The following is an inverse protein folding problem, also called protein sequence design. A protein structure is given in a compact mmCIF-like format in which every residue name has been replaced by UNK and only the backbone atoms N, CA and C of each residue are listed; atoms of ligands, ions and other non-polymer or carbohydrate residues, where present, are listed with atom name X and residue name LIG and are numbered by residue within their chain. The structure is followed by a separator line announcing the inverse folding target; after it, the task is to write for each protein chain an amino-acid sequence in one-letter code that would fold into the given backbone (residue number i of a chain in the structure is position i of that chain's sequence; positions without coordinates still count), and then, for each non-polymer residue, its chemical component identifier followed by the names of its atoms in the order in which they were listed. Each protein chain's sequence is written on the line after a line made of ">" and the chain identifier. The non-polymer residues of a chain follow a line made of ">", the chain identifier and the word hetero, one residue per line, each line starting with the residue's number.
data_IF_416767077153
#
_entry.id   IF_416767077153
#
_cell.length_a   1.000
_cell.length_b   1.000
_cell.length_c   1.000
_cell.angle_alpha   90.00
_cell.angle_beta   90.00
_cell.angle_gamma   90.00
#
_symmetry.space_group_name_H-M   'P 1'
#
loop_
_entity.id
_entity.type
_entity.pdbx_description
1 polymer ?
#
# COMPACT_ATOMS: atom_id res chain seq x y z
N UNK A 1 -9.52 6.20 -1.37
CA UNK A 1 -9.14 7.44 -1.65
C UNK A 1 -8.77 7.96 -3.60
N UNK A 2 -8.27 7.47 -4.61
CA UNK A 2 -8.18 7.64 -5.87
C UNK A 2 -9.04 7.68 -6.39
N UNK A 3 -10.25 6.28 -6.40
CA UNK A 3 -11.15 6.28 -7.22
C UNK A 3 -11.99 7.27 -7.01
N UNK A 4 -12.41 8.63 -6.39
CA UNK A 4 -13.17 9.46 -6.13
C UNK A 4 -13.03 10.23 -7.02
N UNK A 5 -11.65 10.83 -8.06
CA UNK A 5 -11.34 11.38 -9.03
C UNK A 5 -11.51 10.63 -9.96
N UNK A 6 -11.90 9.63 -10.31
CA UNK A 6 -12.71 8.58 -11.40
C UNK A 6 -13.71 9.28 -12.00
N UNK A 7 -13.74 9.77 -13.56
CA UNK A 7 -15.41 9.80 -14.03
C UNK A 7 -16.00 8.98 -14.12
N UNK A 8 -16.38 7.92 -13.99
CA UNK A 8 -17.05 6.81 -14.00
C UNK A 8 -16.40 5.08 -13.35
N UNK A 9 -17.45 4.47 -12.97
CA UNK A 9 -17.20 3.00 -11.95
C UNK A 9 -16.28 1.98 -13.17
N UNK A 10 -17.12 2.13 -14.34
CA UNK A 10 -16.22 1.38 -15.20
C UNK A 10 -14.68 1.71 -15.58
N UNK A 11 -14.70 3.38 -15.18
CA UNK A 11 -13.24 3.77 -15.12
C UNK A 11 -12.39 3.08 -14.90
N UNK A 12 -12.77 3.42 -13.51
CA UNK A 12 -11.92 2.66 -11.79
C UNK A 12 -12.14 1.30 -12.32
N UNK A 13 -13.12 0.45 -12.76
CA UNK A 13 -12.40 -1.01 -13.06
C UNK A 13 -11.53 -1.03 -13.86
N UNK A 14 -11.69 -0.78 -15.01
CA UNK A 14 -11.12 -0.73 -15.73
C UNK A 14 -9.32 -0.73 -15.69
N UNK A 15 -9.33 1.12 -15.17
CA UNK A 15 -8.18 1.12 -15.01
C UNK A 15 -6.97 0.23 -13.87
N UNK A 16 -8.01 -0.47 -13.08
CA UNK A 16 -7.31 -1.46 -11.42
C UNK A 16 -7.09 -2.55 -12.40
N UNK A 17 -7.88 -3.22 -13.53
CA UNK A 17 -7.73 -4.39 -13.89
C UNK A 17 -6.78 -4.45 -14.92
N UNK A 18 -6.58 -3.68 -15.35
CA UNK A 18 -5.00 -3.20 -16.76
C UNK A 18 -4.03 -3.32 -15.39
N UNK A 19 -4.19 -1.98 -14.75
CA UNK A 19 -3.26 -1.44 -14.40
C UNK A 19 -2.52 -2.13 -13.63
N UNK A 20 -2.89 -2.78 -12.42
CA UNK A 20 -2.57 -3.45 -11.96
C UNK A 20 -1.94 -5.19 -12.01
N UNK A 21 -3.12 -6.34 -12.44
CA UNK A 21 -1.90 -7.51 -12.78
C UNK A 21 -1.03 -7.35 -14.04
N UNK A 22 -1.49 -6.30 -15.43
CA UNK A 22 -0.33 -6.57 -16.35
C UNK A 22 0.39 -6.34 -15.55
N UNK A 23 0.96 -4.99 -15.08
CA UNK A 23 2.59 -4.21 -14.58
C UNK A 23 3.37 -4.99 -13.69
N UNK A 24 2.02 -5.86 -12.71
CA UNK A 24 2.18 -6.75 -11.84
C UNK A 24 3.21 -8.16 -12.71
N UNK A 25 2.11 -8.56 -13.15
CA UNK A 25 2.74 -9.76 -13.89
C UNK A 25 4.53 -9.56 -15.29
N UNK A 26 4.56 -8.66 -15.48
CA UNK A 26 5.63 -7.95 -16.33
C UNK A 26 6.30 -7.93 -15.10
N UNK A 27 6.44 -7.11 -13.85
CA UNK A 27 7.90 -7.09 -12.98
C UNK A 27 7.86 -7.68 -12.49
N UNK A 28 7.16 -9.05 -12.41
CA UNK A 28 7.09 -10.37 -11.47
C UNK A 28 8.12 -11.42 -12.19
N UNK A 29 7.83 -11.25 -14.08
CA UNK A 29 8.39 -12.18 -14.87
C UNK A 29 9.98 -10.89 -14.72
N UNK A 30 10.05 -9.98 -15.05
CA UNK A 30 11.49 -9.15 -15.10
C UNK A 30 12.30 -9.54 -14.08
N UNK A 31 11.71 -9.58 -12.55
CA UNK A 31 12.29 -10.52 -11.28
C UNK A 31 12.62 -11.63 -11.51
N UNK A 32 12.31 -12.45 -11.60
CA UNK A 32 12.61 -14.25 -12.22
C UNK A 32 13.52 -14.09 -12.62
N UNK A 33 13.22 -13.90 -14.34
CA UNK A 33 14.37 -13.65 -15.60
C UNK A 33 15.73 -13.26 -15.30
N UNK A 34 15.61 -12.03 -14.34
CA UNK A 34 16.99 -11.24 -14.32
C UNK A 34 17.59 -11.94 -13.16
N UNK A 35 16.76 -12.46 -11.86
CA UNK A 35 17.61 -13.32 -10.65
C UNK A 35 18.20 -14.62 -10.99
N UNK A 36 17.26 -15.50 -12.18
CA UNK A 36 18.01 -16.48 -12.87
C UNK A 36 19.32 -15.87 -13.80
N UNK A 37 19.38 -15.12 -14.44
CA UNK A 37 20.50 -14.71 -15.14
C UNK A 37 21.43 -14.63 -14.00
N UNK A 38 21.40 -13.92 -12.65
CA UNK A 38 22.44 -13.93 -12.07
C UNK A 38 23.18 -14.87 -11.44
N UNK A 39 22.47 -15.80 -11.46
CA UNK A 39 22.86 -17.12 -11.20
C UNK A 39 23.50 -17.70 -11.91
N UNK A 40 23.20 -17.44 -13.59
CA UNK A 40 24.54 -18.06 -14.39
C UNK A 40 25.75 -16.87 -14.16
N UNK A 41 25.35 -15.59 -14.83
CA UNK A 41 26.69 -14.50 -14.36
C UNK A 41 27.62 -14.66 -13.29
N UNK A 42 26.95 -14.87 -12.07
CA UNK A 42 27.74 -14.62 -10.67
C UNK A 42 27.81 -15.43 -9.75
N UNK A 43 27.02 -16.90 -9.97
CA UNK A 43 26.84 -18.08 -9.84
C UNK A 43 25.82 -17.95 -7.89
N UNK A 44 25.39 -16.87 -7.93
CA UNK A 44 24.31 -16.25 -6.87
C UNK A 44 23.04 -15.96 -7.25
N UNK A 45 21.97 -16.39 -6.52
CA UNK A 45 20.73 -15.87 -7.21
C UNK A 45 20.57 -14.55 -6.17
N UNK A 46 20.65 -13.16 -7.51
CA UNK A 46 20.75 -11.79 -6.02
C UNK A 46 19.56 -11.31 -6.70
N UNK A 47 18.40 -10.91 -5.99
CA UNK A 47 17.08 -10.65 -5.81
C UNK A 47 17.12 -9.12 -5.65
N UNK A 48 18.13 -8.48 -5.02
CA UNK A 48 18.00 -7.27 -4.52
C UNK A 48 18.27 -6.16 -5.58
N UNK A 49 17.70 -5.36 -6.21
CA UNK A 49 18.29 -4.51 -7.46
C UNK A 49 19.12 -3.51 -6.94
N UNK A 50 19.32 -3.52 -5.68
CA UNK A 50 20.38 -2.46 -5.05
C UNK A 50 21.70 -2.91 -4.94
N UNK A 51 21.48 -4.36 -4.32
CA UNK A 51 23.31 -4.81 -4.74
C UNK A 51 23.39 -5.61 -6.36
N UNK A 52 22.28 -5.76 -7.56
CA UNK A 52 22.79 -5.95 -7.87
C UNK A 52 23.41 -4.81 -9.35
N UNK A 53 22.65 -3.80 -9.31
CA UNK A 53 23.30 -2.49 -10.30
C UNK A 53 24.85 -2.28 -9.89
N UNK A 54 25.33 -2.04 -8.98
CA UNK A 54 26.64 -2.01 -8.99
C UNK A 54 27.69 -3.22 -9.70
N UNK A 55 27.28 -4.22 -9.80
CA UNK A 55 27.82 -5.61 -10.99
C UNK A 55 27.63 -5.41 -12.09
N UNK A 56 26.90 -4.49 -12.85
CA UNK A 56 27.01 -3.93 -14.23
C UNK A 56 27.87 -3.35 -14.69
N UNK A 57 29.14 -3.38 -13.76
CA UNK A 57 30.88 -3.15 -14.69
C UNK A 57 30.63 -1.76 -14.73
N UNK A 58 29.84 -1.02 -15.71
CA UNK A 58 29.79 0.63 -16.45
C UNK A 58 29.10 1.72 -14.93
N UNK A 59 30.15 2.72 -14.30
CA UNK A 59 30.15 3.53 -13.84
C UNK A 59 28.42 4.24 -13.88
N UNK A 60 28.43 4.65 -15.36
CA UNK A 60 27.67 5.79 -15.50
C UNK A 60 26.12 4.81 -15.81
N UNK A 61 26.22 3.72 -15.68
CA UNK A 61 25.13 2.86 -15.84
C UNK A 61 24.37 2.34 -14.30
N UNK A 62 25.77 2.72 -13.89
CA UNK A 62 25.32 2.63 -12.09
C UNK A 62 24.67 3.60 -11.55
N UNK A 63 24.87 4.89 -11.76
CA UNK A 63 25.02 6.08 -11.50
C UNK A 63 23.25 6.24 -11.89
N UNK A 64 22.83 6.21 -13.39
CA UNK A 64 21.46 6.19 -13.79
C UNK A 64 20.68 5.46 -13.52
N UNK A 65 20.84 3.99 -13.30
CA UNK A 65 19.97 3.38 -12.60
C UNK A 65 19.60 3.36 -10.99
N UNK A 66 20.73 4.05 -10.59
CA UNK A 66 20.50 4.06 -8.95
C UNK A 66 19.70 5.18 -8.80
N UNK A 67 19.75 6.09 -9.57
CA UNK A 67 19.18 7.41 -9.62
C UNK A 67 17.58 7.25 -10.03
N UNK A 68 17.37 6.89 -10.78
CA UNK A 68 16.10 5.89 -11.37
C UNK A 68 15.40 5.26 -10.57
N UNK A 69 16.49 4.12 -9.80
CA UNK A 69 15.76 3.49 -8.35
C UNK A 69 15.23 4.37 -7.35
N UNK A 70 16.01 5.65 -6.62
CA UNK A 70 15.29 6.42 -5.91
C UNK A 70 14.23 7.09 -6.41
N UNK A 71 14.50 7.77 -7.52
CA UNK A 71 12.60 8.31 -8.51
C UNK A 71 11.82 6.94 -8.46
N UNK A 72 11.93 5.92 -8.74
CA UNK A 72 10.82 5.08 -8.26
C UNK A 72 9.87 4.81 -7.48
N UNK A 73 11.01 4.02 -5.91
CA UNK A 73 10.68 4.36 -4.98
C UNK A 73 9.96 5.23 -3.96
N UNK A 74 10.62 6.61 -4.54
CA UNK A 74 10.21 7.75 -3.67
C UNK A 74 8.61 8.16 -4.36
N UNK A 75 8.71 7.65 -5.61
CA UNK A 75 7.43 8.14 -6.53
C UNK A 75 5.82 7.21 -5.82
N UNK A 76 6.42 5.80 -5.82
CA UNK A 76 5.33 4.48 -5.67
C UNK A 76 5.28 5.11 -4.05
N UNK A 77 6.20 4.85 -3.27
CA UNK A 77 6.23 5.24 -1.53
C UNK A 77 4.97 6.37 -1.51
N UNK A 78 5.27 7.33 -2.17
CA UNK A 78 4.37 8.78 -1.93
C UNK A 78 3.09 8.34 -2.22
N UNK A 79 3.04 7.61 -3.51
CA UNK A 79 1.75 7.46 -3.78
C UNK A 79 0.97 6.36 -3.25
N UNK A 80 1.19 5.55 -2.63
CA UNK A 80 0.63 4.36 -2.44
C UNK A 80 0.91 3.88 -0.49
N UNK A 81 2.02 4.61 -0.21
CA UNK A 81 1.88 4.96 1.48
C UNK A 81 1.72 5.75 2.45
N UNK A 82 1.85 7.16 1.97
CA UNK A 82 1.93 7.94 2.44
C UNK A 82 0.62 8.83 2.09
N UNK A 83 -0.23 9.24 1.23
CA UNK A 83 -1.45 9.49 1.03
C UNK A 83 -2.83 8.88 1.43
N UNK A 84 -2.58 7.64 1.81
CA UNK A 84 -3.92 6.89 2.51
C UNK A 84 -3.82 7.33 4.30
N UNK A 85 -3.00 7.24 5.08
CA UNK A 85 -2.81 7.45 6.38
C UNK A 85 -2.59 8.85 6.54
N UNK A 86 -1.88 10.23 5.42
CA UNK A 86 -2.25 10.97 5.41
C UNK A 86 -3.75 11.38 5.44
N UNK A 87 -4.64 11.31 4.74
CA UNK A 87 -6.02 11.40 4.41
C UNK A 87 -6.66 11.20 6.26
N UNK A 88 -6.27 10.04 6.42
CA UNK A 88 -6.92 9.47 7.85
C UNK A 88 -6.84 10.25 8.77
N UNK A 89 -5.63 10.70 9.22
CA UNK A 89 -4.70 11.60 10.40
C UNK A 89 -5.88 12.90 10.29
N UNK A 90 -5.93 13.53 8.53
CA UNK A 90 -7.11 14.59 8.89
C UNK A 90 -8.27 14.28 8.92
N UNK A 91 -8.92 13.29 8.58
CA UNK A 91 -10.17 13.50 9.20
C UNK A 91 -10.29 12.93 10.13
N UNK A 92 -9.30 12.42 11.35
CA UNK A 92 -9.24 12.23 12.68
C UNK A 92 -9.31 13.11 13.37
N UNK A 93 -9.03 14.26 13.17
CA UNK A 93 -8.70 16.10 13.68
C UNK A 93 -8.76 16.67 12.70
N UNK A 94 -9.82 16.73 11.49
CA UNK A 94 -9.65 18.00 10.66
C UNK A 94 -9.31 19.55 11.31
N UNK A 95 -10.02 20.06 12.39
CA UNK A 95 -9.85 21.46 12.69
C UNK A 95 -8.20 21.33 13.33
N UNK A 96 -7.31 20.53 13.07
CA UNK A 96 -6.27 20.72 13.85
C UNK A 96 -4.98 19.77 12.82
N UNK A 97 -5.43 19.00 12.48
CA UNK A 97 -4.18 18.23 11.17
C UNK A 97 -4.59 18.78 9.79
N UNK A 98 -3.93 19.23 8.85
CA UNK A 98 -3.79 19.14 7.96
C UNK A 98 -3.48 17.87 7.00
N UNK A 99 -3.78 17.67 5.83
CA UNK A 99 -3.23 16.71 4.91
C UNK A 99 -1.45 16.81 5.07
N UNK A 100 -0.82 18.08 5.10
CA UNK A 100 0.39 17.95 5.10
C UNK A 100 1.20 17.66 6.18
N UNK A 101 0.39 17.99 7.14
CA UNK A 101 0.66 17.16 9.18
C UNK A 101 0.51 16.29 9.02
N UNK A 102 -0.44 15.55 8.48
CA UNK A 102 -0.92 13.89 8.37
C UNK A 102 0.42 13.61 7.42
N UNK A 103 0.80 13.79 6.51
CA UNK A 103 1.90 13.49 5.63
C UNK A 103 3.18 13.06 7.00
N UNK A 104 3.62 14.08 7.42
CA UNK A 104 4.59 14.14 8.48
C UNK A 104 4.10 13.35 9.34
N UNK A 105 3.05 13.27 10.07
CA UNK A 105 3.19 12.24 10.78
C UNK A 105 3.24 10.78 10.67
N UNK A 106 2.92 10.29 9.03
CA UNK A 106 2.72 9.38 8.52
C UNK A 106 4.08 8.78 7.84
N UNK A 107 5.26 9.91 7.84
CA UNK A 107 6.59 10.09 8.04
C UNK A 107 7.47 9.44 9.04
N UNK A 108 7.15 10.14 9.70
CA UNK A 108 7.77 10.07 11.47
C UNK A 108 7.43 8.49 12.20
N UNK A 109 6.19 7.92 12.19
CA UNK A 109 5.67 6.90 12.47
C UNK A 109 6.13 5.75 12.14
N UNK A 110 6.35 5.48 10.24
CA UNK A 110 6.63 5.01 9.93
C UNK A 110 8.43 4.66 9.82
N UNK A 111 9.29 5.14 10.00
CA UNK A 111 10.67 5.28 10.73
C UNK A 111 10.60 4.59 11.82
N UNK A 112 9.44 5.29 12.86
CA UNK A 112 9.54 4.50 14.10
C UNK A 112 9.42 3.00 14.38
N UNK A 113 8.44 3.23 13.59
CA UNK A 113 8.33 1.62 13.23
C UNK A 113 9.57 0.02 12.91
N UNK A 114 10.46 1.24 12.55
CA UNK A 114 12.02 0.44 11.98
C UNK A 114 11.52 -0.80 11.22
N UNK A 115 11.00 -0.73 9.69
CA UNK A 115 10.92 -1.73 9.06
C UNK A 115 11.57 -2.58 8.51
N UNK A 116 12.90 -2.22 8.22
CA UNK A 116 14.44 -2.90 7.98
C UNK A 116 14.15 -3.63 9.09
N UNK A 117 14.13 -3.49 10.14
CA UNK A 117 14.15 -5.09 11.24
C UNK A 117 13.36 -6.04 10.95
N UNK A 118 12.12 -5.58 10.52
CA UNK A 118 10.86 -6.76 9.93
C UNK A 118 11.53 -7.18 8.69
N UNK A 119 12.25 -6.70 7.66
CA UNK A 119 12.76 -7.16 6.48
C UNK A 119 14.18 -7.85 6.78
N UNK A 120 14.54 -8.26 7.79
CA UNK A 120 15.95 -8.64 8.08
C UNK A 120 16.06 -10.14 8.01
N UNK A 121 14.54 -11.31 8.31
CA UNK A 121 14.55 -12.23 7.40
C UNK A 121 12.97 -12.52 6.76
N UNK A 122 13.34 -12.98 5.80
CA UNK A 122 11.95 -13.81 5.14
C UNK A 122 11.09 -14.43 5.66
N UNK A 123 11.77 -15.61 6.39
CA UNK A 123 10.78 -15.92 7.20
C UNK A 123 9.63 -15.19 8.16
N UNK A 124 10.30 -13.87 8.86
CA UNK A 124 9.70 -13.42 10.02
C UNK A 124 8.85 -12.39 8.86
N UNK A 125 9.36 -11.99 7.92
CA UNK A 125 8.33 -10.95 6.74
C UNK A 125 7.31 -11.78 6.29
N UNK A 126 7.49 -13.28 5.97
CA UNK A 126 6.34 -13.94 5.49
C UNK A 126 5.13 -14.48 6.56
N UNK A 127 5.91 -14.98 7.72
CA UNK A 127 5.13 -15.72 8.19
C UNK A 127 4.52 -14.99 9.90
N UNK A 128 5.70 -13.88 10.04
CA UNK A 128 4.86 -13.05 11.52
C UNK A 128 4.44 -11.93 10.81
N UNK A 129 4.67 -10.79 9.82
CA UNK A 129 3.88 -9.71 9.51
C UNK A 129 2.47 -9.91 8.58
N UNK A 130 3.21 -10.97 7.50
CA UNK A 130 1.73 -10.36 6.25
C UNK A 130 0.61 -11.46 6.59
N UNK A 131 1.01 -12.81 7.59
CA UNK A 131 0.04 -12.97 7.87
C UNK A 131 -0.58 -12.98 9.35
N UNK A 132 -0.14 -12.06 9.98
CA UNK A 132 -0.77 -11.42 11.14
C UNK A 132 -1.43 -10.38 10.82
N UNK A 133 -0.94 -9.62 9.76
CA UNK A 133 -1.45 -8.43 8.47
C UNK A 133 -2.67 -8.53 8.32
N UNK A 134 -2.96 -9.44 7.23
CA UNK A 134 -3.66 -10.10 6.91
C UNK A 134 -4.78 -10.79 7.76
N UNK A 135 -4.34 -11.48 8.58
CA UNK A 135 -5.38 -11.85 9.95
C UNK A 135 -6.26 -10.77 10.46
N UNK A 136 -5.46 -9.28 10.63
CA UNK A 136 -6.09 -8.38 10.81
C UNK A 136 -7.34 -7.66 10.12
N UNK A 137 -6.77 -7.38 8.50
CA UNK A 137 -7.37 -6.34 7.93
C UNK A 137 -8.74 -7.79 6.88
N UNK A 138 -8.10 -8.66 6.64
CA UNK A 138 -9.43 -9.77 6.63
C UNK A 138 -10.91 -9.43 6.75
N UNK A 139 -11.11 -9.42 8.01
CA UNK A 139 -12.29 -9.33 8.46
C UNK A 139 -12.57 -8.00 8.72
N UNK A 140 -12.14 -6.83 8.69
CA UNK A 140 -12.34 -5.88 8.60
C UNK A 140 -13.05 -5.13 7.00
N UNK A 141 -12.21 -5.82 5.97
CA UNK A 141 -12.49 -6.02 4.61
C UNK A 141 -13.53 -6.39 4.55
N UNK A 142 -13.97 -8.06 5.15
CA UNK A 142 -15.18 -8.70 5.29
C UNK A 142 -16.38 -7.55 5.77
N UNK A 143 -16.12 -7.51 6.64
CA UNK A 143 -16.95 -6.17 7.30
C UNK A 143 -18.15 -5.55 6.50
N UNK A 144 -16.84 -4.45 5.95
CA UNK A 144 -17.42 -3.29 5.28
C UNK A 144 -17.83 -3.83 3.67
N UNK A 145 -17.43 -4.97 3.38
CA UNK A 145 -18.38 -5.38 2.03
C UNK A 145 -19.46 -6.05 2.58
N UNK A 146 -19.59 -6.76 3.29
CA UNK A 146 -21.16 -7.46 4.02
C UNK A 146 -21.68 -6.13 4.17
N UNK A 147 -21.19 -5.47 5.06
CA UNK A 147 -22.11 -4.04 5.50
C UNK A 147 -22.81 -3.44 4.24
N UNK A 148 -21.76 -3.08 3.43
CA UNK A 148 -21.93 -2.04 2.11
C UNK A 148 -22.87 -3.22 1.01
N UNK A 149 -22.96 -4.23 0.59
CA UNK A 149 -23.83 -4.41 -0.37
C UNK A 149 -24.88 -5.87 0.00
N UNK A 150 -24.57 -6.25 1.26
CA UNK A 150 -25.50 -7.22 1.75
C UNK A 150 -26.31 -5.99 2.93
N UNK A 151 -26.13 -5.74 3.31
CA UNK A 151 -27.30 -4.86 4.59
C UNK A 151 -27.54 -3.53 4.19
N UNK A 152 -26.88 -3.25 3.47
CA UNK A 152 -27.28 -1.17 3.23
C UNK A 152 -27.64 -1.64 1.52
N UNK A 153 -27.53 -2.38 1.00
CA UNK A 153 -27.76 -2.58 -0.12
C UNK A 153 -27.26 -1.83 -1.67
N UNK A 154 -26.01 -1.12 -1.22
CA UNK A 154 -25.40 -0.30 -2.21
C UNK A 154 -25.42 1.31 -1.59
N UNK A 155 -26.51 1.80 -0.69
CA UNK A 155 -27.39 2.74 -0.45
C UNK A 155 -26.91 3.33 0.84
N UNK A 156 -25.75 4.35 0.28
CA UNK A 156 -24.82 5.47 1.29
C UNK A 156 -25.89 6.93 1.79
N UNK A 157 -26.13 6.80 3.02
CA UNK A 157 -26.45 8.12 3.26
C UNK A 157 -25.15 8.96 3.71
N UNK A 158 -24.83 9.98 2.47
CA UNK A 158 -23.37 10.37 2.49
C UNK A 158 -23.83 11.96 3.72
N UNK A 159 -24.69 12.28 4.26
CA UNK A 159 -25.08 13.35 4.86
C UNK A 159 -24.89 12.64 6.41
N UNK A 160 -25.46 11.34 6.57
CA UNK A 160 -25.60 10.60 8.09
C UNK A 160 -24.49 10.53 8.38
N UNK A 161 -23.21 9.86 7.11
CA UNK A 161 -21.04 9.85 8.07
C UNK A 161 -21.12 11.17 8.11
N UNK A 162 -21.31 12.37 8.41
CA UNK A 162 -20.93 13.68 9.01
C UNK A 162 -21.35 13.91 9.98
N UNK A 163 -22.68 13.07 10.39
CA UNK A 163 -23.62 14.18 10.75
C UNK A 163 -23.38 13.51 12.41
N UNK A 164 -22.21 13.86 13.74
CA UNK A 164 -21.98 13.60 14.95
C UNK A 164 -23.13 13.37 15.66
N UNK A 165 -24.45 13.58 15.46
CA UNK A 165 -25.80 12.97 16.13
C UNK A 165 -26.41 12.28 15.43
N UNK A 166 -25.89 12.06 14.02
CA UNK A 166 -26.57 10.87 12.96
C UNK A 166 -26.86 9.77 13.63
N UNK A 167 -27.32 8.51 12.61
CA UNK A 167 -27.57 7.35 13.19
C UNK A 167 -26.69 6.20 13.13
N UNK A 168 -25.21 6.77 12.97
CA UNK A 168 -23.98 6.25 12.71
C UNK A 168 -23.11 6.69 14.26
N UNK A 169 -23.61 7.48 15.01
CA UNK A 169 -22.91 7.70 15.76
C UNK A 169 -22.55 6.83 17.33
N UNK A 170 -20.96 7.19 17.53
CA UNK A 170 -20.50 6.39 18.10
C UNK A 170 -19.76 5.19 17.53
N UNK A 171 -19.54 3.96 18.65
CA UNK A 171 -18.91 2.72 18.02
C UNK A 171 -20.11 1.91 17.72
N UNK A 172 -20.27 0.77 16.91
CA UNK A 172 -21.11 -0.24 16.80
C UNK A 172 -20.03 -1.61 17.35
N UNK A 173 -20.49 -2.15 18.61
CA UNK A 173 -19.77 -2.69 19.51
C UNK A 173 -20.13 -4.29 18.82
N UNK A 174 -21.11 -3.93 18.11
CA UNK A 174 -21.76 -5.20 16.66
C UNK A 174 -21.06 -5.77 16.05
N UNK A 175 -20.39 -5.05 15.34
CA UNK A 175 -19.58 -5.20 14.22
C UNK A 175 -18.18 -5.03 15.09
N UNK A 176 -17.44 -4.77 15.80
CA UNK A 176 -16.33 -4.94 17.13
C UNK A 176 -16.48 -5.97 17.31
N UNK A 177 -17.39 -6.80 17.69
CA UNK A 177 -17.60 -8.19 18.43
C UNK A 177 -17.52 -9.05 17.47
N UNK A 178 -17.28 -8.76 15.85
CA UNK A 178 -17.28 -9.64 14.80
C UNK A 178 -15.94 -9.68 13.83
N UNK A 179 -15.15 -8.77 14.28
CA UNK A 179 -13.57 -8.58 14.61
C UNK A 179 -12.97 -9.45 15.26
#
# INVERSE_FOLDING_TARGET
>A
DFTRYCRSQRDQALGQVLGLPTTMTLFCFIGIVVTEATVVLFGTAIWDPVELVPRLGSSAVVVVSLVALIVATLSTNIAANVVSPANDFSNLAPRRISFRTGGVITCLIGVAIMPWQLMNSLSTYIFTWLIGYSALLGPIAGIMICDYYLLRRMRLDRASLYDPDGPLRGVNWIAVGVL
#
